data_IF_331319505708
#
_entry.id   IF_331319505708
#
_cell.length_a   1.000
_cell.length_b   1.000
_cell.length_c   1.000
_cell.angle_alpha   90.00
_cell.angle_beta   90.00
_cell.angle_gamma   90.00
#
_symmetry.space_group_name_H-M   'P 1'
#
loop_
_entity.id
_entity.type
_entity.pdbx_description
1 polymer ?
#
# COMPACT_ATOMS: atom_id res chain seq x y z
N UNK A 1 -16.52 -24.61 19.98
CA UNK A 1 -15.85 -26.22 19.20
C UNK A 1 -15.40 -26.37 18.23
N UNK A 2 -14.38 -26.78 17.91
CA UNK A 2 -13.61 -26.86 16.54
C UNK A 2 -12.37 -26.87 16.69
N UNK A 3 -11.32 -27.71 17.56
CA UNK A 3 -10.07 -27.65 17.55
C UNK A 3 -10.01 -28.98 19.04
N UNK A 4 -10.92 -28.95 20.06
CA UNK A 4 -10.25 -29.41 21.40
C UNK A 4 -9.49 -29.22 22.11
N UNK A 5 -9.26 -27.73 22.02
CA UNK A 5 -8.63 -27.37 23.24
C UNK A 5 -9.13 -26.88 24.13
N UNK A 6 -9.14 -27.27 25.51
CA UNK A 6 -9.84 -27.02 26.24
C UNK A 6 -9.10 -26.10 26.95
N UNK A 7 -7.87 -25.83 27.16
CA UNK A 7 -6.72 -24.79 27.69
C UNK A 7 -6.76 -23.90 27.24
N UNK A 8 -7.15 -23.34 25.68
CA UNK A 8 -6.73 -21.98 25.26
C UNK A 8 -7.55 -20.91 25.67
N UNK A 9 -8.36 -21.24 26.63
CA UNK A 9 -9.04 -19.63 26.94
C UNK A 9 -8.46 -19.54 28.16
N UNK A 10 -7.37 -21.15 28.66
CA UNK A 10 -7.12 -20.45 30.34
C UNK A 10 -5.43 -19.72 29.90
N UNK A 11 -4.60 -20.05 28.83
CA UNK A 11 -3.96 -19.30 28.67
C UNK A 11 -3.88 -18.00 27.72
N UNK A 12 -4.91 -17.86 26.97
CA UNK A 12 -5.24 -16.88 26.02
C UNK A 12 -6.72 -16.23 26.80
N UNK A 13 -5.90 -15.17 27.05
CA UNK A 13 -6.86 -13.79 28.07
C UNK A 13 -7.93 -13.31 26.73
N UNK A 14 -7.41 -12.95 25.84
CA UNK A 14 -8.30 -12.39 24.74
C UNK A 14 -8.18 -12.77 23.64
N UNK A 15 -8.92 -13.53 23.08
CA UNK A 15 -9.20 -14.51 21.80
C UNK A 15 -8.97 -13.28 20.63
N UNK A 16 -8.39 -13.16 19.85
CA UNK A 16 -8.72 -12.75 18.42
C UNK A 16 -8.20 -13.60 17.17
N UNK A 17 -8.84 -13.09 16.40
CA UNK A 17 -8.80 -13.92 14.36
C UNK A 17 -8.88 -12.97 13.81
N UNK A 18 -8.71 -13.11 12.42
CA UNK A 18 -8.93 -12.03 11.51
C UNK A 18 -10.25 -11.96 11.11
N UNK A 19 -11.00 -12.93 11.32
CA UNK A 19 -12.23 -13.17 10.75
C UNK A 19 -13.25 -11.66 11.69
N UNK A 20 -13.00 -11.81 12.86
CA UNK A 20 -13.27 -11.28 13.78
C UNK A 20 -12.86 -9.96 13.64
N UNK A 21 -11.79 -9.80 13.30
CA UNK A 21 -10.59 -8.21 12.55
C UNK A 21 -11.84 -7.07 11.82
N UNK A 22 -11.63 -8.31 10.71
CA UNK A 22 -12.78 -7.80 9.49
C UNK A 22 -13.74 -7.46 9.79
N UNK A 23 -14.74 -8.44 11.01
CA UNK A 23 -15.79 -7.91 11.06
C UNK A 23 -16.07 -6.49 11.71
N UNK A 24 -14.90 -6.39 12.68
CA UNK A 24 -15.63 -5.14 13.44
C UNK A 24 -14.60 -3.87 12.62
N UNK A 25 -13.72 -4.29 11.54
CA UNK A 25 -13.03 -3.14 11.16
C UNK A 25 -14.26 -2.97 9.90
N UNK A 26 -15.59 -3.52 9.26
CA UNK A 26 -16.65 -3.51 8.82
C UNK A 26 -17.97 -2.94 9.16
N UNK A 27 -17.72 -3.15 10.50
CA UNK A 27 -18.70 -2.23 11.45
C UNK A 27 -18.17 -1.04 11.84
N UNK A 28 -17.32 -0.63 11.84
CA UNK A 28 -16.54 0.55 11.76
C UNK A 28 -16.36 0.86 13.45
N UNK A 29 -15.76 0.00 13.81
CA UNK A 29 -15.65 -0.28 15.70
C UNK A 29 -14.39 -0.02 15.91
N UNK A 30 -13.49 0.12 15.00
CA UNK A 30 -11.86 1.10 15.09
C UNK A 30 -12.36 2.31 15.15
N UNK A 31 -11.71 2.98 15.96
CA UNK A 31 -11.83 4.59 16.22
C UNK A 31 -10.57 5.12 15.62
N UNK A 32 -9.17 4.34 15.50
CA UNK A 32 -7.97 4.75 15.43
C UNK A 32 -7.15 3.11 14.40
N UNK A 33 -6.31 3.57 13.68
CA UNK A 33 -5.21 2.48 12.88
C UNK A 33 -4.86 2.31 14.31
N UNK A 34 -4.18 2.24 15.06
CA UNK A 34 -3.51 1.94 15.93
C UNK A 34 -4.33 0.61 16.94
N UNK A 35 -5.77 1.08 16.81
CA UNK A 35 -6.75 -0.03 17.61
C UNK A 35 -7.31 -1.24 16.96
N UNK A 36 -6.83 -0.93 15.68
CA UNK A 36 -6.73 -1.91 14.51
C UNK A 36 -5.43 -2.99 14.38
N UNK A 37 -4.86 -2.46 14.24
CA UNK A 37 -3.23 -2.51 14.27
C UNK A 37 -2.90 -3.53 15.62
N UNK A 38 -3.73 -3.22 17.24
CA UNK A 38 -3.72 -3.90 18.27
C UNK A 38 -4.18 -5.27 18.09
N UNK A 39 -5.38 -5.12 17.54
CA UNK A 39 -5.46 -6.28 17.06
C UNK A 39 -5.63 -8.00 16.38
N UNK A 40 -4.94 -7.13 15.09
CA UNK A 40 -4.24 -7.46 14.55
C UNK A 40 -3.39 -8.24 14.70
N UNK A 41 -2.56 -7.72 15.80
CA UNK A 41 -1.06 -7.92 16.26
C UNK A 41 -1.35 -9.04 17.54
N UNK A 42 -2.41 -8.70 18.46
CA UNK A 42 -3.14 -10.16 19.06
C UNK A 42 -3.40 -11.36 18.51
N UNK A 43 -3.83 -11.40 17.41
CA UNK A 43 -4.07 -12.33 16.59
C UNK A 43 -2.73 -13.21 17.01
N UNK A 44 -1.85 -12.65 16.57
CA UNK A 44 -0.20 -13.49 16.32
C UNK A 44 0.12 -13.43 17.32
N UNK A 45 -0.11 -12.39 18.20
CA UNK A 45 0.51 -12.85 19.61
C UNK A 45 -0.23 -13.91 20.42
N UNK A 46 -1.39 -14.42 20.59
CA UNK A 46 -1.82 -15.19 21.13
C UNK A 46 -1.76 -16.89 20.44
N UNK A 47 -1.65 -16.84 19.20
CA UNK A 47 -0.73 -17.74 18.49
C UNK A 47 0.86 -18.40 18.88
N UNK A 48 1.46 -17.05 19.15
CA UNK A 48 2.46 -17.51 19.55
C UNK A 48 2.58 -18.10 21.23
N UNK A 49 1.88 -17.16 21.98
CA UNK A 49 1.58 -17.86 23.07
C UNK A 49 1.13 -18.54 23.59
N UNK A 50 0.29 -19.55 22.75
CA UNK A 50 -0.53 -20.41 23.14
C UNK A 50 0.38 -21.52 22.46
N UNK A 51 0.84 -21.26 21.03
CA UNK A 51 1.95 -22.59 20.22
C UNK A 51 3.11 -22.64 20.89
N UNK A 52 4.15 -21.01 21.11
CA UNK A 52 5.80 -21.19 21.34
C UNK A 52 6.05 -20.19 20.13
N UNK A 53 6.95 -20.00 21.04
CA UNK A 53 7.79 -19.42 19.53
C UNK A 53 8.45 -20.16 18.58
N UNK A 54 8.91 -21.31 18.70
CA UNK A 54 9.52 -21.99 17.88
C UNK A 54 8.54 -23.14 17.16
N UNK A 55 7.49 -23.03 17.53
CA UNK A 55 6.93 -24.08 16.99
C UNK A 55 6.49 -23.66 15.49
N UNK A 56 6.06 -24.46 14.52
CA UNK A 56 5.79 -23.84 12.99
C UNK A 56 4.60 -23.01 12.67
N UNK A 57 3.53 -23.09 13.67
CA UNK A 57 2.98 -21.86 13.91
C UNK A 57 3.08 -20.32 14.43
N UNK A 58 3.94 -20.95 15.55
CA UNK A 58 4.79 -19.52 16.37
C UNK A 58 5.66 -18.63 14.78
N UNK A 59 6.66 -19.72 14.50
CA UNK A 59 7.21 -18.73 13.19
C UNK A 59 6.48 -18.02 12.29
N UNK A 60 5.45 -19.21 11.67
CA UNK A 60 4.50 -18.37 10.84
C UNK A 60 3.44 -16.97 11.45
N UNK A 61 3.49 -17.20 12.59
CA UNK A 61 2.94 -15.97 12.89
C UNK A 61 3.75 -14.74 13.01
N UNK A 62 4.87 -14.96 13.55
CA UNK A 62 6.22 -14.49 13.63
C UNK A 62 6.54 -13.58 12.21
N UNK A 63 6.65 -14.18 10.84
CA UNK A 63 6.77 -13.65 10.00
C UNK A 63 5.29 -12.95 9.44
N UNK A 64 4.42 -13.18 9.67
CA UNK A 64 3.23 -12.44 9.13
C UNK A 64 3.11 -11.16 10.30
N UNK A 65 3.30 -10.82 11.42
CA UNK A 65 3.48 -10.05 12.00
C UNK A 65 4.36 -9.04 11.68
N UNK A 66 5.82 -9.51 11.27
CA UNK A 66 6.88 -8.80 10.97
C UNK A 66 6.39 -7.91 9.67
N UNK A 67 5.73 -8.48 8.43
CA UNK A 67 5.29 -8.11 7.53
C UNK A 67 3.95 -6.91 7.77
N UNK A 68 3.32 -7.39 8.90
CA UNK A 68 2.36 -6.62 9.05
C UNK A 68 2.76 -5.13 9.92
N UNK A 69 3.45 -5.22 10.92
CA UNK A 69 3.97 -4.20 11.64
C UNK A 69 4.77 -3.15 10.20
N UNK A 70 5.68 -3.95 9.73
CA UNK A 70 6.04 -2.73 8.74
C UNK A 70 5.17 -1.69 7.65
N UNK A 71 3.77 -2.49 7.41
CA UNK A 71 3.27 -2.10 6.08
C UNK A 71 2.61 -1.11 7.31
N UNK A 72 1.97 -1.38 8.54
CA UNK A 72 1.03 -0.15 9.42
C UNK A 72 2.16 0.70 9.81
N UNK A 73 3.11 0.39 10.14
CA UNK A 73 4.33 1.54 10.01
C UNK A 73 4.35 2.35 9.07
N UNK A 74 4.48 2.10 7.69
CA UNK A 74 4.53 3.16 6.49
C UNK A 74 3.46 3.78 6.99
N UNK A 75 1.93 3.69 7.54
CA UNK A 75 0.80 4.30 7.25
C UNK A 75 0.73 5.49 8.57
N UNK A 76 1.07 4.76 9.72
CA UNK A 76 1.53 5.71 10.71
C UNK A 76 2.57 6.32 10.76
N UNK A 77 3.59 6.33 10.61
CA UNK A 77 4.89 7.08 10.92
C UNK A 77 5.40 8.28 9.57
N UNK A 78 4.36 8.00 8.27
CA UNK A 78 4.08 9.27 7.21
C UNK A 78 2.59 9.15 7.96
N UNK A 79 2.31 10.56 8.06
CA UNK A 79 0.97 11.08 8.20
C UNK A 79 0.56 10.82 6.59
N UNK A 80 0.57 10.23 5.87
CA UNK A 80 0.35 9.83 4.20
C UNK A 80 -1.03 9.00 4.84
N UNK A 81 -2.18 10.22 4.39
CA UNK A 81 -3.55 9.96 4.12
C UNK A 81 -4.80 8.64 4.87
N UNK A 82 -5.87 9.11 5.63
CA UNK A 82 -6.38 8.12 5.95
C UNK A 82 -7.01 7.34 4.63
N UNK A 83 -6.87 6.04 4.64
CA UNK A 83 -7.30 5.32 4.22
C UNK A 83 -8.68 5.39 4.07
N UNK A 84 -9.73 5.72 2.79
CA UNK A 84 -10.99 5.93 2.56
C UNK A 84 -11.77 4.78 3.12
N UNK A 85 -13.01 4.99 4.13
CA UNK A 85 -13.95 4.71 4.51
C UNK A 85 -14.62 3.77 3.30
N UNK A 86 -14.43 2.49 2.92
CA UNK A 86 -14.90 2.27 1.25
C UNK A 86 -16.02 2.35 0.55
N UNK A 87 -15.15 3.07 -0.99
CA UNK A 87 -16.54 3.61 -1.67
C UNK A 87 -16.52 5.05 -1.80
N UNK A 88 -15.62 6.18 -0.99
CA UNK A 88 -15.38 7.05 -1.29
C UNK A 88 -14.20 7.03 -1.62
N UNK A 89 -14.06 8.18 -2.89
CA UNK A 89 -12.81 8.90 -3.59
C UNK A 89 -12.08 9.33 -2.34
N UNK A 90 -10.63 8.51 -2.09
CA UNK A 90 -9.90 9.40 -1.35
C UNK A 90 -9.87 11.06 -1.46
N UNK A 91 -9.81 11.67 -0.53
CA UNK A 91 -9.40 13.39 -0.99
C UNK A 91 -8.27 13.77 -1.46
N UNK A 92 -8.31 14.32 -2.34
CA UNK A 92 -6.84 14.76 -2.45
C UNK A 92 -5.48 15.05 -1.35
N UNK A 93 -4.28 14.77 -2.13
CA UNK A 93 -3.57 14.94 -0.90
C UNK A 93 -3.44 16.45 -0.86
N UNK A 94 -2.95 16.92 0.27
CA UNK A 94 -2.77 18.90 -0.23
C UNK A 94 -1.11 18.37 -0.73
N UNK A 95 -0.81 19.25 -1.91
CA UNK A 95 0.49 19.30 -2.18
C UNK A 95 0.83 17.64 -2.95
N UNK A 96 0.07 16.96 -3.54
CA UNK A 96 0.16 16.02 -4.30
C UNK A 96 -0.97 15.61 -5.41
N UNK A 97 -0.13 14.74 -6.40
CA UNK A 97 -0.84 14.80 -7.81
C UNK A 97 -2.55 14.04 -7.43
N UNK A 98 -3.49 14.66 -7.64
CA UNK A 98 -5.14 14.14 -7.92
C UNK A 98 -5.73 13.71 -8.38
N UNK A 99 -6.96 12.66 -8.08
CA UNK A 99 -6.60 11.56 -9.54
C UNK A 99 -7.18 11.55 -10.81
N UNK A 100 -7.38 12.85 -10.44
CA UNK A 100 -7.96 13.63 -12.21
C UNK A 100 -6.22 14.04 -12.80
N UNK A 101 -5.42 14.30 -12.36
CA UNK A 101 -4.02 14.74 -12.74
C UNK A 101 -3.36 13.12 -13.05
N UNK A 102 -4.00 12.09 -12.24
CA UNK A 102 -2.98 10.97 -12.52
C UNK A 102 -4.16 10.37 -13.24
N UNK A 103 -4.80 10.04 -13.46
CA UNK A 103 -5.55 9.64 -14.80
C UNK A 103 -5.17 10.33 -16.14
N UNK A 104 -5.08 11.77 -15.93
CA UNK A 104 -4.73 12.48 -17.27
C UNK A 104 -3.10 11.66 -17.69
N UNK A 105 -1.94 11.68 -16.54
CA UNK A 105 -1.07 11.40 -17.13
C UNK A 105 -0.92 9.70 -17.45
N UNK A 106 -1.90 9.28 -16.81
CA UNK A 106 -2.11 7.57 -17.17
C UNK A 106 -2.43 7.56 -19.17
N UNK A 107 -3.36 8.09 -18.98
CA UNK A 107 -3.76 8.30 -20.39
C UNK A 107 -3.07 9.32 -21.85
N UNK A 108 -2.11 10.02 -20.85
CA UNK A 108 -0.94 10.55 -21.79
C UNK A 108 0.77 9.21 -21.98
N UNK A 109 0.84 8.86 -21.12
CA UNK A 109 1.52 7.35 -21.04
C UNK A 109 1.10 6.39 -22.20
N UNK A 110 -0.04 6.66 -22.32
CA UNK A 110 -0.77 5.48 -23.41
C UNK A 110 -0.41 5.49 -24.69
N UNK A 111 -0.37 6.74 -25.02
CA UNK A 111 -0.56 7.60 -26.16
C UNK A 111 1.34 7.49 -26.90
N UNK A 112 2.63 7.55 -25.65
CA UNK A 112 3.92 7.40 -25.65
C UNK A 112 4.61 6.48 -26.37
N UNK A 113 5.78 6.79 -27.25
CA UNK A 113 6.26 5.61 -27.61
C UNK A 113 7.11 5.08 -26.36
N UNK A 114 7.42 4.10 -26.92
CA UNK A 114 8.74 3.04 -25.63
C UNK A 114 10.07 4.04 -25.49
N UNK A 115 10.06 5.10 -26.24
CA UNK A 115 11.74 5.74 -25.94
C UNK A 115 11.13 6.76 -25.45
N UNK A 116 9.95 7.69 -25.16
CA UNK A 116 9.55 8.39 -24.14
C UNK A 116 9.35 7.84 -22.54
N UNK A 117 8.10 6.78 -23.18
CA UNK A 117 8.12 6.03 -21.97
C UNK A 117 9.46 5.55 -20.88
N UNK A 118 10.56 5.25 -21.74
CA UNK A 118 11.66 4.55 -21.03
C UNK A 118 12.58 6.64 -19.91
N UNK A 119 12.16 7.53 -21.20
CA UNK A 119 12.87 8.63 -20.37
C UNK A 119 12.01 9.48 -19.47
N UNK A 120 10.60 9.02 -19.43
CA UNK A 120 9.80 8.88 -18.29
C UNK A 120 10.72 8.23 -16.99
N UNK A 121 10.50 6.89 -16.95
CA UNK A 121 11.21 5.95 -16.06
C UNK A 121 13.00 6.77 -15.89
N UNK A 122 13.45 7.36 -16.61
CA UNK A 122 14.82 7.57 -16.77
C UNK A 122 14.64 9.09 -15.54
N UNK A 123 14.08 9.95 -15.50
CA UNK A 123 12.96 11.52 -14.79
C UNK A 123 12.48 11.11 -13.57
N UNK A 124 11.98 9.84 -13.33
CA UNK A 124 11.65 9.39 -11.93
C UNK A 124 12.40 8.54 -11.19
N UNK A 125 13.52 7.96 -11.43
CA UNK A 125 14.39 6.86 -11.02
C UNK A 125 15.37 8.50 -10.74
N UNK A 126 15.63 9.48 -11.24
CA UNK A 126 16.92 10.37 -10.70
C UNK A 126 15.92 11.28 -9.87
N UNK A 127 14.50 11.56 -9.88
CA UNK A 127 14.14 12.34 -8.99
C UNK A 127 13.24 11.66 -8.09
N UNK A 128 12.71 10.33 -7.97
CA UNK A 128 11.98 9.58 -6.71
C UNK A 128 11.90 8.18 -7.55
N UNK A 129 13.36 7.87 -6.71
CA UNK A 129 13.39 6.27 -7.30
C UNK A 129 12.60 5.05 -6.51
N UNK A 130 12.15 5.76 -5.68
CA UNK A 130 11.19 4.89 -4.83
C UNK A 130 9.26 4.52 -5.19
N UNK A 131 9.28 5.10 -6.71
CA UNK A 131 8.24 5.19 -7.21
C UNK A 131 8.07 4.59 -8.58
N UNK A 132 9.72 3.31 -8.74
CA UNK A 132 9.88 2.56 -9.54
C UNK A 132 9.88 1.06 -8.85
N UNK A 133 9.09 -0.17 -9.17
CA UNK A 133 9.41 -1.32 -8.91
C UNK A 133 9.97 -2.00 -10.18
N UNK A 134 11.07 -3.02 -9.87
CA UNK A 134 11.65 -3.50 -10.92
C UNK A 134 11.20 -4.93 -10.81
N UNK A 135 11.12 -5.53 -11.66
CA UNK A 135 10.02 -6.76 -11.66
C UNK A 135 11.23 -7.88 -12.79
N UNK A 136 11.72 -8.10 -12.04
CA UNK A 136 13.40 -8.77 -13.12
C UNK A 136 13.97 -7.74 -13.86
N UNK A 137 14.95 -8.35 -14.89
CA UNK A 137 15.56 -7.81 -15.86
C UNK A 137 14.44 -6.81 -17.11
N UNK A 138 13.32 -7.23 -17.31
CA UNK A 138 12.94 -6.97 -18.05
C UNK A 138 11.30 -5.65 -18.15
N UNK A 139 11.18 -5.51 -16.54
CA UNK A 139 9.79 -5.03 -16.41
C UNK A 139 10.11 -4.11 -15.31
N UNK A 140 9.97 -2.26 -15.37
CA UNK A 140 9.78 -1.53 -14.73
C UNK A 140 8.30 -1.33 -14.45
N UNK A 141 8.02 -1.48 -13.00
CA UNK A 141 6.49 -0.91 -12.66
C UNK A 141 6.63 0.53 -12.37
N UNK A 142 5.83 1.39 -12.68
CA UNK A 142 5.84 2.62 -12.10
C UNK A 142 4.51 2.88 -11.22
N UNK A 143 4.93 2.94 -10.09
CA UNK A 143 4.41 3.16 -9.30
C UNK A 143 3.27 4.80 -9.29
N UNK A 144 2.31 5.36 -9.56
CA UNK A 144 2.17 7.12 -10.02
C UNK A 144 2.09 7.46 -8.13
N UNK A 145 0.88 6.64 -7.33
CA UNK A 145 0.94 7.48 -5.98
C UNK A 145 2.01 7.07 -5.47
N UNK A 146 2.82 7.08 -5.47
CA UNK A 146 4.42 7.36 -4.67
C UNK A 146 5.16 8.21 -5.24
N UNK A 147 4.15 8.95 -6.67
CA UNK A 147 5.49 10.41 -6.95
C UNK A 147 4.94 11.62 -6.29
N UNK A 148 6.09 12.40 -6.02
CA UNK A 148 5.53 13.81 -5.48
C UNK A 148 4.90 14.77 -6.22
N UNK A 149 4.54 15.65 -6.31
CA UNK A 149 4.44 16.98 -7.50
C UNK A 149 5.11 17.14 -8.11
N UNK A 150 6.59 17.74 -7.78
CA UNK A 150 7.28 18.39 -8.64
C UNK A 150 8.20 17.20 -9.49
N UNK A 151 8.24 16.12 -9.19
CA UNK A 151 8.75 14.38 -10.36
C UNK A 151 7.25 14.78 -11.08
N UNK A 152 6.52 14.87 -10.27
CA UNK A 152 4.62 14.62 -11.21
C UNK A 152 4.55 15.47 -12.32
N UNK A 153 4.90 17.11 -12.10
CA UNK A 153 4.92 18.00 -13.18
C UNK A 153 5.80 18.13 -14.35
N UNK A 154 7.19 17.71 -13.65
CA UNK A 154 8.10 17.40 -14.64
C UNK A 154 7.74 16.16 -15.61
N UNK A 155 7.42 15.07 -15.07
CA UNK A 155 6.98 14.02 -15.88
C UNK A 155 5.65 14.03 -16.81
N UNK A 156 4.87 14.41 -16.15
CA UNK A 156 3.41 14.94 -16.96
C UNK A 156 3.58 16.21 -18.04
N UNK A 157 4.66 17.42 -18.23
CA UNK A 157 5.05 18.49 -18.77
C UNK A 157 5.58 17.43 -20.30
N UNK A 158 6.22 16.60 -20.28
CA UNK A 158 7.33 15.63 -20.88
C UNK A 158 6.74 15.14 -21.72
N UNK A 159 5.54 14.10 -20.83
CA UNK A 159 4.53 13.63 -21.76
C UNK A 159 3.66 14.44 -22.88
N UNK A 160 2.91 15.16 -22.22
CA UNK A 160 2.55 16.04 -23.19
C UNK A 160 3.25 16.96 -24.26
N UNK A 161 4.72 17.45 -24.23
CA UNK A 161 5.29 17.88 -25.00
C UNK A 161 5.59 17.05 -25.90
N UNK A 162 5.62 15.97 -25.71
CA UNK A 162 5.59 15.09 -26.54
C UNK A 162 4.50 14.35 -27.55
N UNK A 163 3.56 14.51 -26.98
CA UNK A 163 2.18 14.40 -27.57
C UNK A 163 1.75 15.34 -28.57
N UNK A 164 1.54 16.47 -28.19
CA UNK A 164 2.01 17.95 -28.96
C UNK A 164 2.80 17.75 -30.36
N UNK A 165 3.69 17.13 -29.97
CA UNK A 165 4.94 16.99 -31.12
C UNK A 165 4.31 15.83 -32.60
N UNK A 166 3.59 14.96 -31.79
CA UNK A 166 2.90 13.40 -32.29
C UNK A 166 1.65 14.04 -33.72
N UNK A 167 0.84 14.97 -32.61
CA UNK A 167 0.12 15.39 -33.50
C UNK A 167 0.52 16.14 -35.05
N UNK A 168 -0.12 15.88 -36.34
CA UNK A 168 0.31 16.64 -37.41
C UNK A 168 0.01 17.68 -37.26
N UNK A 169 0.94 18.80 -37.80
CA UNK A 169 0.03 20.20 -38.24
C UNK A 169 -0.95 20.09 -38.98
N UNK A 170 -1.90 20.68 -38.90
CA UNK A 170 -3.18 21.27 -39.39
C UNK A 170 -3.22 22.19 -40.72
#
# INVERSE_FOLDING_TARGET
DGLGLSDYRTVVERPMDLSTVQRELKADRYQTVEAFAADVKLTFDNCIKYNGANSMFGVVAGLVSQVFERKVGLYLTVGAAHPPRSGQPVPDREGWPSFSQKKKFYDACTKLSLIDLNNIVKVVHKSCALALKHNGDKEVELDVDNLDMDTFNKVFKFAKGQILKAEPAS
#
